data_IF_166959833572
#
_entry.id   IF_166959833572
#
_cell.length_a   1.000
_cell.length_b   1.000
_cell.length_c   1.000
_cell.angle_alpha   90.00
_cell.angle_beta   90.00
_cell.angle_gamma   90.00
#
_symmetry.space_group_name_H-M   'P 1'
#
loop_
_entity.id
_entity.type
_entity.pdbx_description
1 polymer ?
#
# COMPACT_ATOMS: atom_id res chain seq x y z
N UNK A 1 7.60 7.64 21.50
CA UNK A 1 7.57 9.07 21.06
C UNK A 1 6.12 8.24 20.42
N UNK A 2 4.85 8.37 19.87
CA UNK A 2 4.10 7.70 19.30
C UNK A 2 4.13 8.70 17.80
N UNK A 3 4.10 8.31 17.01
CA UNK A 3 4.39 8.95 15.42
C UNK A 3 3.21 8.65 14.78
N UNK A 4 2.34 10.06 13.96
CA UNK A 4 0.92 9.20 12.92
C UNK A 4 1.63 8.11 12.00
N UNK A 5 0.79 7.13 11.39
CA UNK A 5 1.20 6.11 10.79
C UNK A 5 1.67 7.27 9.54
N UNK A 6 2.64 6.64 8.84
CA UNK A 6 3.18 6.92 7.64
C UNK A 6 3.83 6.04 6.82
N UNK A 7 3.55 5.84 5.51
CA UNK A 7 3.90 4.44 5.38
C UNK A 7 4.39 4.84 3.39
N UNK A 8 5.57 4.12 3.17
CA UNK A 8 6.03 3.74 1.98
C UNK A 8 5.21 2.97 0.91
N UNK A 9 4.54 2.62 -0.30
CA UNK A 9 3.94 1.46 -0.64
C UNK A 9 4.47 1.32 -1.99
N UNK A 10 5.86 0.02 -2.36
CA UNK A 10 5.76 -0.34 -3.51
C UNK A 10 4.83 -1.02 -4.06
N UNK A 11 4.02 -1.39 -5.42
CA UNK A 11 3.24 -2.43 -6.03
C UNK A 11 4.15 -3.09 -6.97
N UNK A 12 4.07 -4.09 -6.70
CA UNK A 12 4.94 -5.36 -7.86
C UNK A 12 3.65 -6.39 -8.15
N UNK A 13 4.16 -7.44 -8.99
CA UNK A 13 2.59 -8.28 -10.14
C UNK A 13 2.38 -9.60 -8.82
N UNK A 14 3.32 -9.66 -7.71
CA UNK A 14 2.41 -10.74 -6.82
C UNK A 14 3.16 -10.06 -5.42
N UNK A 15 3.16 -9.06 -5.64
CA UNK A 15 3.46 -8.31 -3.54
C UNK A 15 3.39 -7.04 -3.90
N UNK A 16 3.40 -6.64 -2.55
CA UNK A 16 3.00 -5.58 -1.93
C UNK A 16 4.28 -5.15 -0.61
N UNK A 17 4.89 -4.43 -0.89
CA UNK A 17 5.75 -3.71 0.03
C UNK A 17 5.43 -2.66 0.66
N UNK A 18 5.68 -2.16 2.08
CA UNK A 18 5.45 -1.45 3.34
C UNK A 18 6.04 -1.24 3.81
N UNK A 19 6.68 0.27 3.61
CA UNK A 19 7.71 0.43 4.81
C UNK A 19 7.54 1.80 5.98
N UNK A 20 7.40 1.90 6.99
CA UNK A 20 6.99 2.47 7.95
C UNK A 20 7.64 4.17 8.17
N UNK A 21 7.83 5.29 7.90
CA UNK A 21 8.52 5.87 7.19
C UNK A 21 9.74 6.34 8.49
N UNK A 22 9.03 6.74 9.12
CA UNK A 22 9.64 6.86 10.82
C UNK A 22 10.62 5.96 11.59
N UNK A 23 10.15 4.63 11.88
CA UNK A 23 11.19 3.44 12.43
C UNK A 23 11.78 2.77 11.53
N UNK A 24 11.32 2.64 9.95
CA UNK A 24 11.45 2.09 8.69
C UNK A 24 11.48 0.66 8.95
N UNK A 25 10.58 0.37 9.38
CA UNK A 25 10.21 -1.54 9.61
C UNK A 25 9.46 -1.36 8.03
N UNK A 26 10.48 -2.56 7.57
CA UNK A 26 10.04 -2.61 6.14
C UNK A 26 9.22 -4.17 6.35
N UNK A 27 8.37 -4.25 5.48
CA UNK A 27 7.13 -5.66 5.09
C UNK A 27 7.02 -5.53 3.55
N UNK A 28 7.74 -7.13 2.98
CA UNK A 28 7.59 -7.51 1.78
C UNK A 28 6.88 -8.54 1.90
N UNK A 29 5.14 -8.37 0.96
CA UNK A 29 4.32 -9.34 1.68
C UNK A 29 3.79 -9.71 -0.04
N UNK A 30 4.19 -11.11 -0.15
CA UNK A 30 3.28 -12.26 -1.25
C UNK A 30 2.42 -11.80 -1.23
N UNK A 31 1.43 -11.82 -2.57
CA UNK A 31 -0.07 -11.99 -2.30
C UNK A 31 -0.35 -13.58 -2.38
N UNK A 32 -1.77 -13.95 -1.54
CA UNK A 32 -1.80 -14.91 -2.03
C UNK A 32 -2.56 -15.62 -2.83
N UNK A 33 -3.10 -14.58 -3.56
CA UNK A 33 -3.33 -14.79 -4.78
C UNK A 33 -3.48 -13.70 -5.91
N UNK A 34 -3.16 -13.83 -7.09
CA UNK A 34 -2.65 -13.04 -8.10
C UNK A 34 -3.72 -11.59 -8.07
N UNK A 35 -3.15 -10.43 -7.04
CA UNK A 35 -4.53 -9.23 -7.50
C UNK A 35 -4.11 -8.21 -8.91
N UNK A 36 -2.23 -8.93 -10.16
CA UNK A 36 -2.32 -7.81 -11.44
C UNK A 36 -3.36 -9.21 -11.99
N UNK A 37 -3.26 -8.84 -13.15
CA UNK A 37 -2.70 -9.40 -14.68
C UNK A 37 -2.03 -9.24 -15.56
N UNK A 38 -2.14 -9.84 -17.28
CA UNK A 38 -1.02 -9.96 -17.76
C UNK A 38 -0.33 -8.25 -18.02
N UNK A 39 -1.57 -7.78 -18.50
CA UNK A 39 -2.01 -5.72 -19.17
C UNK A 39 -2.09 -5.26 -17.72
N UNK A 40 -2.12 -5.61 -16.56
CA UNK A 40 -1.82 -4.45 -15.64
C UNK A 40 -1.89 -4.72 -14.38
N UNK A 41 -0.88 -3.75 -13.86
CA UNK A 41 -0.03 -4.01 -12.00
C UNK A 41 -1.27 -4.43 -10.80
N UNK A 42 -3.01 -3.25 -11.64
CA UNK A 42 -3.87 -4.24 -9.82
C UNK A 42 -5.26 -4.46 -11.39
N UNK A 43 -5.18 -5.23 -11.30
CA UNK A 43 -6.49 -5.52 -11.93
C UNK A 43 -8.03 -6.44 -11.02
N UNK A 44 -7.02 -7.16 -9.51
CA UNK A 44 -8.41 -6.93 -8.87
C UNK A 44 -7.73 -6.24 -7.40
N UNK A 45 -9.35 -5.68 -6.85
CA UNK A 45 -9.03 -4.57 -6.03
C UNK A 45 -8.72 -5.69 -4.73
N UNK A 46 -9.72 -6.35 -4.50
CA UNK A 46 -10.18 -7.45 -2.99
C UNK A 46 -8.94 -8.17 -3.08
N UNK A 47 -7.97 -8.55 -3.96
CA UNK A 47 -7.10 -9.56 -3.86
C UNK A 47 -5.74 -8.19 -3.56
N UNK A 48 -5.77 -7.10 -4.50
CA UNK A 48 -4.62 -6.00 -3.42
C UNK A 48 -4.93 -5.65 -2.17
N UNK A 49 -6.37 -5.20 -1.67
CA UNK A 49 -6.54 -5.08 -0.55
C UNK A 49 -6.07 -5.98 0.67
N UNK A 50 -6.33 -6.68 0.32
CA UNK A 50 -5.56 -8.45 0.93
C UNK A 50 -4.36 -8.45 1.20
N UNK A 51 -4.07 -8.26 0.01
CA UNK A 51 -2.25 -8.57 0.20
C UNK A 51 -1.67 -7.41 1.15
N UNK A 52 -2.29 -6.17 0.89
CA UNK A 52 -1.93 -4.25 1.86
C UNK A 52 -2.18 -4.60 3.34
N UNK A 53 -3.53 -5.16 3.36
CA UNK A 53 -4.03 -5.45 4.60
C UNK A 53 -2.92 -5.89 5.33
N UNK A 54 -2.42 -7.70 5.10
CA UNK A 54 -1.51 -7.96 5.27
C UNK A 54 -0.15 -7.64 6.04
N UNK A 55 0.13 -6.60 5.16
CA UNK A 55 1.49 -5.86 5.41
C UNK A 55 1.45 -5.03 6.28
N UNK A 56 -0.11 -4.23 6.43
CA UNK A 56 0.13 -3.43 7.32
C UNK A 56 -0.44 -3.91 8.61
N UNK A 57 -1.04 -4.76 9.23
CA UNK A 57 -1.33 -5.63 10.31
C UNK A 57 0.15 -6.01 10.48
N UNK A 58 1.39 -6.38 10.07
CA UNK A 58 2.22 -6.76 10.34
C UNK A 58 2.85 -5.53 10.92
N UNK A 59 3.27 -4.51 10.04
CA UNK A 59 3.15 -3.09 10.30
C UNK A 59 2.73 -2.98 11.99
N UNK A 60 1.42 -2.92 11.83
CA UNK A 60 0.96 -2.43 13.23
C UNK A 60 1.18 -2.97 14.51
N UNK A 61 1.49 -4.80 14.34
CA UNK A 61 1.89 -5.30 15.57
C UNK A 61 3.49 -5.13 15.76
N UNK A 62 4.19 -4.18 15.18
CA UNK A 62 5.55 -3.81 15.58
C UNK A 62 5.51 -2.64 16.58
N UNK A 63 4.43 -1.74 16.79
CA UNK A 63 4.56 -0.52 17.38
C UNK A 63 3.15 0.06 17.72
N UNK A 64 3.52 1.21 17.84
CA UNK A 64 2.20 1.78 18.62
C UNK A 64 2.37 2.97 17.71
N UNK A 65 0.99 3.07 16.96
CA UNK A 65 0.92 4.02 16.07
C UNK A 65 -0.37 5.12 16.21
N UNK A 66 -0.01 6.31 15.91
CA UNK A 66 -1.43 7.39 16.17
C UNK A 66 -2.24 7.35 14.85
N UNK A 67 -3.50 6.35 14.48
CA UNK A 67 -3.86 6.63 13.49
C UNK A 67 -4.96 7.80 12.98
N UNK A 68 -4.63 8.63 13.66
CA UNK A 68 -5.20 10.33 13.19
C UNK A 68 -4.75 10.76 11.66
N UNK A 69 -5.24 10.88 11.05
CA UNK A 69 -5.03 11.40 9.57
C UNK A 69 -3.78 10.29 9.12
N UNK A 70 -3.83 8.95 8.46
CA UNK A 70 -2.51 8.34 8.15
C UNK A 70 -2.14 8.63 7.05
N UNK A 71 -0.78 8.57 6.48
CA UNK A 71 -0.67 9.00 5.45
C UNK A 71 0.33 7.51 4.72
N UNK A 72 -0.32 7.36 3.13
CA UNK A 72 0.55 6.46 2.45
C UNK A 72 0.80 7.63 0.78
N UNK A 73 2.06 7.07 0.40
CA UNK A 73 3.19 7.09 -0.42
C UNK A 73 3.16 5.97 -1.21
N UNK A 74 2.55 6.06 -2.48
CA UNK A 74 3.10 5.41 -3.43
C UNK A 74 3.73 5.68 -4.31
N UNK A 75 4.70 4.61 -4.18
CA UNK A 75 6.30 4.79 -5.22
C UNK A 75 5.87 4.26 -6.91
N UNK A 76 7.05 5.02 -7.61
CA UNK A 76 6.95 4.40 -8.66
C UNK A 76 6.53 3.16 -8.86
N UNK A 77 5.83 2.95 -10.10
CA UNK A 77 5.64 1.44 -11.13
C UNK A 77 6.29 1.17 -11.93
N UNK A 78 6.24 -0.08 -12.28
CA UNK A 78 6.64 -0.53 -13.60
C UNK A 78 6.04 -2.03 -13.82
N UNK A 79 4.85 -1.87 -15.09
CA UNK A 79 4.82 -0.59 -15.70
C UNK A 79 3.63 0.74 -14.62
N UNK A 80 4.31 1.48 -15.10
CA UNK A 80 3.19 2.68 -14.60
C UNK A 80 1.88 2.74 -14.07
N UNK A 81 1.61 2.51 -13.14
CA UNK A 81 -0.12 2.65 -13.52
C UNK A 81 -0.73 3.33 -14.33
N UNK A 82 -1.89 2.70 -14.68
CA UNK A 82 -2.79 3.34 -15.39
C UNK A 82 -3.88 4.22 -15.00
N UNK A 83 -4.31 5.02 -15.60
CA UNK A 83 -5.63 6.22 -14.37
C UNK A 83 -6.61 5.69 -13.81
N UNK A 84 -7.14 3.87 -14.26
CA UNK A 84 -8.19 2.99 -13.75
C UNK A 84 -7.40 2.31 -12.32
N UNK A 85 -6.73 1.82 -12.69
CA UNK A 85 -5.13 1.34 -11.60
C UNK A 85 -5.28 2.25 -10.47
N UNK A 86 -4.84 3.58 -10.89
CA UNK A 86 -4.52 4.83 -9.55
C UNK A 86 -5.50 4.73 -9.29
N UNK A 87 -6.85 4.91 -10.21
CA UNK A 87 -8.07 5.10 -9.45
C UNK A 87 -7.93 4.17 -8.13
N UNK A 88 -8.51 2.91 -8.27
CA UNK A 88 -8.46 1.77 -7.37
C UNK A 88 -7.01 1.59 -6.38
N UNK A 89 -6.15 1.86 -6.61
CA UNK A 89 -5.01 1.95 -5.37
C UNK A 89 -5.67 2.81 -4.76
N UNK A 90 -6.29 4.29 -5.14
CA UNK A 90 -6.69 4.82 -3.92
C UNK A 90 -7.24 4.77 -3.25
N UNK A 91 -8.64 4.09 -3.85
CA UNK A 91 -10.09 3.72 -3.50
C UNK A 91 -9.31 2.55 -2.25
N UNK A 92 -8.55 1.75 -2.51
CA UNK A 92 -8.44 0.61 -1.65
C UNK A 92 -7.50 1.40 -0.57
N UNK A 93 -6.23 2.03 -0.41
CA UNK A 93 -5.66 2.76 0.51
C UNK A 93 -6.62 4.02 1.57
N UNK A 94 -8.26 4.41 0.56
CA UNK A 94 -8.64 4.98 1.54
C UNK A 94 -9.80 3.80 2.31
N UNK A 95 -10.33 2.90 1.69
CA UNK A 95 -10.64 2.04 2.18
C UNK A 95 -9.79 1.23 3.56
N UNK A 96 -8.48 1.17 3.56
CA UNK A 96 -7.21 0.66 4.82
C UNK A 96 -7.97 1.64 5.67
N UNK A 97 -7.99 2.83 5.75
CA UNK A 97 -7.81 3.68 6.45
C UNK A 97 -7.10 5.15 6.24
N UNK A 98 -6.54 5.01 5.12
CA UNK A 98 -5.68 5.98 5.05
C UNK A 98 -6.66 7.69 4.57
N UNK A 99 -5.76 8.67 4.85
CA UNK A 99 -6.52 10.07 4.73
C UNK A 99 -5.61 10.93 3.52
N UNK A 100 -4.30 10.89 3.86
CA UNK A 100 -3.64 10.94 2.83
C UNK A 100 -2.66 10.36 2.07
N UNK A 101 -3.26 10.08 0.27
CA UNK A 101 -2.63 9.47 -0.21
C UNK A 101 -2.04 10.44 -1.57
N UNK A 102 -0.48 10.06 -1.86
CA UNK A 102 -0.13 10.55 -2.63
C UNK A 102 0.86 9.65 -3.78
N UNK A 103 0.77 10.00 -4.86
CA UNK A 103 1.87 9.17 -5.93
C UNK A 103 2.80 9.77 -6.13
N UNK A 104 4.25 9.00 -6.31
CA UNK A 104 5.42 9.61 -6.48
C UNK A 104 5.88 10.00 -7.93
N UNK A 105 5.26 9.53 -9.28
CA UNK A 105 4.77 9.83 -10.30
C UNK A 105 3.87 10.94 -10.67
N UNK A 106 3.76 11.98 -9.51
CA UNK A 106 2.80 13.24 -9.92
C UNK A 106 4.05 14.45 -9.92
#
# INVERSE_FOLDING_TARGET
MLGRLAVDVAIYRDRVQVTERKSGIFIDQRADHPFSSDTQLVADATRFEHALSHALRQILKTGAYMLYEPRAVVGPTDPALTPPERALVRRVLQDTGFRRIEFEDE
#
